data_IF_325706647604
#
_entry.id   IF_325706647604
#
_cell.length_a   1.000
_cell.length_b   1.000
_cell.length_c   1.000
_cell.angle_alpha   90.00
_cell.angle_beta   90.00
_cell.angle_gamma   90.00
#
_symmetry.space_group_name_H-M   'P 1'
#
loop_
_entity.id
_entity.type
_entity.pdbx_description
1 polymer ?
#
# COMPACT_ATOMS: atom_id res chain seq x y z
N UNK A 1 17.67 14.41 -3.53
CA UNK A 1 16.87 14.85 -2.01
C UNK A 1 16.96 16.01 -1.66
N UNK A 2 17.31 16.83 -2.46
CA UNK A 2 17.09 18.68 -2.31
C UNK A 2 15.87 18.89 -2.70
N UNK A 3 15.26 18.44 -4.16
CA UNK A 3 14.20 18.68 -4.44
C UNK A 3 13.07 17.97 -3.98
N UNK A 4 12.83 16.87 -3.51
CA UNK A 4 11.88 15.88 -2.79
C UNK A 4 11.22 16.93 -0.87
N UNK A 5 12.64 17.76 -0.92
CA UNK A 5 12.51 18.43 0.50
C UNK A 5 11.13 20.13 0.10
N UNK A 6 11.60 19.99 -1.10
CA UNK A 6 10.76 21.43 -1.39
C UNK A 6 9.67 20.88 -2.53
N UNK A 7 9.77 19.83 -3.03
CA UNK A 7 7.93 19.29 -3.17
C UNK A 7 7.38 18.83 -2.70
N UNK A 8 7.91 17.97 -1.66
CA UNK A 8 6.68 17.50 -0.85
C UNK A 8 5.98 18.51 0.12
N UNK A 9 6.35 19.15 0.57
CA UNK A 9 5.47 20.94 1.47
C UNK A 9 4.79 21.72 -0.07
N UNK A 10 4.90 21.59 -1.16
CA UNK A 10 4.43 22.04 -2.27
C UNK A 10 2.78 21.21 -2.17
N UNK A 11 3.40 19.84 -2.18
CA UNK A 11 1.99 18.60 -2.37
C UNK A 11 1.01 19.17 -0.99
N UNK A 12 1.63 18.68 0.08
CA UNK A 12 0.48 19.01 1.00
C UNK A 12 -0.63 20.26 1.27
N UNK A 13 0.16 21.21 0.66
CA UNK A 13 -0.62 22.35 0.44
C UNK A 13 -1.74 22.22 -0.64
N UNK A 14 -1.01 21.58 -1.72
CA UNK A 14 -2.05 21.91 -3.12
C UNK A 14 -3.29 21.02 -2.73
N UNK A 15 -2.75 19.86 -2.49
CA UNK A 15 -4.05 18.81 -2.39
C UNK A 15 -4.76 18.77 -1.27
N UNK A 16 -4.30 19.74 0.02
CA UNK A 16 -4.60 19.83 1.43
C UNK A 16 -4.54 18.57 2.00
N UNK A 17 -3.43 17.82 2.30
CA UNK A 17 -3.09 16.80 3.12
C UNK A 17 -2.94 17.45 4.54
N UNK A 18 -3.04 16.49 5.64
CA UNK A 18 -2.69 16.73 6.97
C UNK A 18 -1.24 16.34 7.29
N UNK A 19 -0.62 15.52 6.46
CA UNK A 19 0.32 15.32 6.04
C UNK A 19 0.97 14.55 4.48
N UNK A 20 2.29 14.28 4.62
CA UNK A 20 2.54 13.77 3.16
C UNK A 20 3.90 13.53 3.81
N UNK A 21 4.28 11.54 3.58
CA UNK A 21 5.04 11.23 3.27
C UNK A 21 5.76 10.69 2.09
N UNK A 22 7.45 9.92 2.21
CA UNK A 22 7.78 9.91 0.66
C UNK A 22 7.85 8.43 1.10
N UNK A 23 6.75 7.85 0.45
CA UNK A 23 6.95 6.33 0.39
C UNK A 23 8.07 5.80 -0.05
N UNK A 24 8.61 5.76 -1.00
CA UNK A 24 9.91 5.20 -1.64
C UNK A 24 10.29 5.39 -3.23
N UNK A 25 10.75 4.53 -3.60
CA UNK A 25 10.81 4.17 -5.23
C UNK A 25 10.98 3.14 -5.60
N UNK A 26 10.04 3.12 -7.14
CA UNK A 26 10.34 1.98 -7.64
C UNK A 26 11.39 1.91 -9.21
N UNK A 27 12.19 1.42 -9.20
CA UNK A 27 13.45 1.45 -10.36
C UNK A 27 13.20 1.11 -11.37
N UNK A 28 12.59 1.37 -12.55
CA UNK A 28 12.72 0.62 -13.83
C UNK A 28 13.69 1.05 -15.01
N UNK A 29 14.00 0.49 -15.95
CA UNK A 29 15.18 0.21 -17.13
C UNK A 29 15.54 1.80 -17.25
N UNK A 30 14.65 2.10 -17.68
CA UNK A 30 14.89 3.61 -18.30
C UNK A 30 14.49 5.10 -17.17
N UNK A 31 14.04 4.84 -16.46
CA UNK A 31 13.32 5.81 -15.50
C UNK A 31 13.22 5.28 -13.74
N UNK A 32 12.84 6.01 -13.04
CA UNK A 32 12.59 5.69 -11.47
C UNK A 32 11.63 6.29 -11.36
N UNK A 33 10.35 5.70 -10.79
CA UNK A 33 9.37 6.33 -9.98
C UNK A 33 9.21 6.48 -8.43
N UNK A 34 9.70 7.98 -8.06
CA UNK A 34 9.29 8.65 -6.72
C UNK A 34 7.58 8.39 -6.35
N UNK A 35 7.35 8.09 -5.29
CA UNK A 35 5.95 7.57 -4.81
C UNK A 35 5.76 8.66 -3.30
N UNK A 36 4.85 9.54 -3.50
CA UNK A 36 4.04 10.13 -2.59
C UNK A 36 2.89 9.92 -2.05
N UNK A 37 2.67 10.03 -0.71
CA UNK A 37 1.47 9.42 0.38
C UNK A 37 1.16 10.43 0.71
N UNK A 38 0.15 11.13 0.46
CA UNK A 38 -1.02 11.95 0.89
C UNK A 38 -2.12 11.31 2.01
N UNK A 39 -1.98 11.78 3.25
CA UNK A 39 -2.52 11.04 4.45
C UNK A 39 -3.78 12.13 5.27
N UNK A 40 -4.88 11.92 4.95
CA UNK A 40 -6.08 12.65 5.64
C UNK A 40 -6.35 12.33 7.58
N UNK A 41 -7.11 13.14 7.86
CA UNK A 41 -7.51 12.55 9.15
C UNK A 41 -7.82 11.34 9.74
N UNK A 42 -8.27 10.75 8.76
CA UNK A 42 -8.22 8.98 9.36
C UNK A 42 -7.41 8.18 9.12
N UNK A 43 -6.24 8.00 9.82
CA UNK A 43 -4.53 7.36 9.31
C UNK A 43 -4.95 5.89 8.25
N UNK A 44 -6.40 5.34 9.06
CA UNK A 44 -6.43 4.26 7.91
C UNK A 44 -7.62 3.98 6.69
N UNK A 45 -7.92 5.63 6.46
CA UNK A 45 -8.55 5.64 5.24
C UNK A 45 -7.57 5.69 4.00
N UNK A 46 -7.96 4.92 3.08
CA UNK A 46 -7.27 4.94 1.36
C UNK A 46 -6.61 6.21 1.30
N UNK A 47 -5.25 5.81 1.10
CA UNK A 47 -3.86 6.83 0.67
C UNK A 47 -4.10 7.57 -0.46
N UNK A 48 -3.87 8.78 -0.41
CA UNK A 48 -3.88 9.61 -1.99
C UNK A 48 -2.30 9.21 -2.26
N UNK A 49 -2.17 8.35 -3.50
CA UNK A 49 -0.78 8.25 -3.38
C UNK A 49 -0.44 8.71 -5.26
N UNK A 50 0.69 10.00 -4.97
CA UNK A 50 1.33 10.47 -6.16
C UNK A 50 2.59 9.99 -6.86
N UNK A 51 2.69 10.38 -8.15
CA UNK A 51 4.03 9.78 -8.52
C UNK A 51 4.51 10.32 -9.42
N UNK A 52 5.99 10.83 -9.37
CA UNK A 52 6.74 11.72 -9.74
C UNK A 52 7.95 11.06 -10.60
N UNK A 53 8.75 11.14 -11.87
CA UNK A 53 9.47 10.40 -12.74
C UNK A 53 11.02 12.03 -11.98
N UNK A 54 10.89 12.82 -11.83
CA UNK A 54 11.75 14.15 -11.59
C UNK A 54 11.85 14.31 -10.10
N UNK A 55 10.87 13.94 -9.13
CA UNK A 55 10.46 14.49 -7.99
C UNK A 55 10.32 16.11 -7.81
N UNK A 56 9.81 16.58 -8.62
CA UNK A 56 8.98 18.41 -9.17
C UNK A 56 7.84 18.35 -9.35
N UNK A 57 7.67 17.46 -10.64
CA UNK A 57 6.42 17.07 -10.93
C UNK A 57 5.65 16.06 -10.82
N UNK A 58 4.57 15.75 -10.26
CA UNK A 58 3.52 14.62 -9.24
C UNK A 58 2.32 14.82 -10.12
N UNK A 59 2.02 13.11 -10.52
CA UNK A 59 1.12 12.88 -10.77
C UNK A 59 0.08 11.99 -9.92
N UNK A 60 -1.20 12.58 -9.53
CA UNK A 60 -2.03 11.91 -8.51
C UNK A 60 -2.60 10.27 -9.68
N UNK A 61 -2.00 9.26 -8.54
CA UNK A 61 -2.58 7.83 -9.17
C UNK A 61 -4.33 7.26 -8.65
N UNK A 62 -4.82 6.98 -9.51
CA UNK A 62 -6.03 6.51 -9.14
C UNK A 62 -5.58 5.19 -7.93
N UNK A 63 -6.65 4.89 -7.20
CA UNK A 63 -6.95 3.45 -6.30
C UNK A 63 -6.89 2.38 -6.77
N UNK A 64 -6.51 1.53 -6.66
CA UNK A 64 -6.04 0.23 -7.23
C UNK A 64 -7.61 -0.55 -7.03
N UNK A 65 -7.67 -0.99 -8.64
CA UNK A 65 -8.97 -2.24 -8.74
C UNK A 65 -8.22 -3.17 -8.84
N UNK A 66 -9.29 -4.49 -8.22
CA UNK A 66 -8.91 -5.53 -8.57
C UNK A 66 -8.92 -6.68 -9.38
N UNK A 67 -8.81 -5.93 -10.70
CA UNK A 67 -8.54 -5.67 -11.96
C UNK A 67 -7.24 -5.80 -12.14
N UNK A 68 -6.68 -4.30 -11.97
CA UNK A 68 -5.04 -4.37 -11.92
C UNK A 68 -4.51 -4.90 -11.47
N UNK A 69 -5.00 -5.20 -10.18
CA UNK A 69 -3.93 -6.16 -8.85
C UNK A 69 -3.86 -7.78 -10.21
N UNK A 70 -5.24 -8.16 -10.49
CA UNK A 70 -5.45 -9.88 -10.82
C UNK A 70 -4.23 -9.60 -12.84
N UNK A 71 -4.30 -8.42 -12.98
CA UNK A 71 -3.66 -8.18 -14.22
C UNK A 71 -2.41 -8.43 -14.01
N UNK A 72 -1.32 -7.40 -13.47
CA UNK A 72 -0.26 -6.66 -13.20
C UNK A 72 0.22 -8.44 -11.87
N UNK A 73 -0.19 -9.51 -11.37
CA UNK A 73 0.19 -10.57 -11.21
C UNK A 73 0.46 -11.31 -12.04
N UNK A 74 0.26 -11.41 -13.40
CA UNK A 74 0.56 -11.84 -14.19
C UNK A 74 2.04 -11.46 -15.42
N UNK A 75 1.92 -10.14 -14.68
CA UNK A 75 3.13 -9.79 -15.49
C UNK A 75 4.49 -10.08 -14.78
N UNK A 76 5.50 -10.86 -14.97
CA UNK A 76 6.67 -10.90 -14.31
C UNK A 76 7.87 -10.40 -15.09
N UNK A 77 8.46 -9.38 -14.52
CA UNK A 77 10.08 -8.45 -14.55
C UNK A 77 9.87 -6.95 -14.35
N UNK A 78 11.26 -6.30 -14.77
CA UNK A 78 11.56 -5.07 -14.52
C UNK A 78 10.30 -3.90 -14.86
N UNK A 79 10.37 -3.15 -14.43
CA UNK A 79 9.36 -1.96 -15.01
C UNK A 79 10.10 -1.22 -15.84
N UNK A 80 9.79 -0.72 -17.57
CA UNK A 80 10.62 0.34 -18.43
C UNK A 80 10.86 1.78 -17.95
N UNK A 81 9.77 2.16 -16.65
CA UNK A 81 10.10 3.45 -16.40
C UNK A 81 9.36 4.47 -16.96
N UNK A 82 8.66 4.13 -17.72
CA UNK A 82 7.51 4.50 -18.87
C UNK A 82 5.88 4.47 -18.10
N UNK A 83 5.17 5.90 -17.43
CA UNK A 83 4.15 5.27 -17.53
C UNK A 83 3.10 4.67 -18.29
N UNK A 84 3.06 5.60 -19.77
CA UNK A 84 2.20 4.98 -20.85
C UNK A 84 2.37 3.91 -21.29
N UNK A 85 4.03 3.12 -21.14
CA UNK A 85 4.20 1.75 -21.91
C UNK A 85 2.98 0.93 -21.35
N UNK A 86 2.93 -0.03 -22.58
CA UNK A 86 1.66 -0.98 -22.38
C UNK A 86 2.01 -2.36 -22.84
N UNK A 87 2.11 -3.05 -21.38
CA UNK A 87 2.35 -4.79 -21.66
C UNK A 87 1.01 -5.22 -22.50
N UNK A 88 1.12 -6.37 -23.55
CA UNK A 88 0.79 -7.18 -24.15
C UNK A 88 0.56 -8.88 -23.04
N UNK A 89 -0.38 -8.76 -22.72
CA UNK A 89 -0.91 -9.82 -21.40
C UNK A 89 -0.28 -11.32 -22.38
N UNK A 90 -1.51 -10.93 -24.11
CA UNK A 90 -1.06 -12.01 -24.64
C UNK A 90 0.43 -13.12 -25.36
N UNK A 91 1.30 -11.74 -25.32
CA UNK A 91 2.68 -12.59 -25.55
C UNK A 91 3.46 -12.77 -24.21
N UNK A 92 3.18 -12.68 -23.13
CA UNK A 92 3.66 -13.46 -21.55
C UNK A 92 3.07 -14.03 -21.63
N UNK A 93 1.88 -14.26 -21.28
CA UNK A 93 1.04 -15.70 -20.78
C UNK A 93 0.02 -15.28 -21.48
N UNK A 94 -0.14 -16.32 -22.32
CA UNK A 94 -0.81 -16.79 -23.27
C UNK A 94 -2.58 -17.17 -22.46
N UNK A 95 -2.08 -18.25 -21.51
CA UNK A 95 -2.93 -18.93 -20.64
C UNK A 95 -3.98 -17.55 -19.84
N UNK A 96 -3.52 -16.68 -19.37
CA UNK A 96 -4.27 -15.69 -18.90
C UNK A 96 -5.01 -14.91 -19.61
N UNK A 97 -3.82 -14.82 -20.95
CA UNK A 97 -4.65 -14.31 -21.77
C UNK A 97 -6.42 -14.57 -22.65
N UNK A 98 -6.33 -15.94 -22.61
CA UNK A 98 -7.69 -16.31 -22.71
C UNK A 98 -8.49 -16.24 -22.04
N UNK A 99 -8.58 -16.05 -20.94
CA UNK A 99 -9.27 -15.93 -20.02
C UNK A 99 -9.72 -14.23 -20.24
N UNK A 100 -9.21 -13.21 -20.24
CA UNK A 100 -9.44 -12.30 -20.64
C UNK A 100 -10.26 -11.47 -21.80
N UNK A 101 -10.10 -12.76 -22.98
CA UNK A 101 -10.81 -12.47 -23.77
C UNK A 101 -11.90 -12.85 -23.74
N UNK A 102 -12.19 -14.62 -22.97
CA UNK A 102 -13.72 -14.80 -22.24
C UNK A 102 -14.37 -13.38 -21.92
N UNK A 103 -13.96 -12.96 -21.23
CA UNK A 103 -14.26 -12.10 -20.25
C UNK A 103 -14.51 -10.36 -21.11
N UNK A 104 -14.40 -10.36 -22.58
CA UNK A 104 -14.26 -9.26 -23.92
C UNK A 104 -13.28 -7.85 -23.65
N UNK A 105 -12.36 -8.22 -22.10
CA UNK A 105 -11.15 -7.24 -22.08
C UNK A 105 -10.21 -7.51 -22.97
N UNK A 106 -9.31 -6.13 -23.55
CA UNK A 106 -8.53 -6.32 -24.33
C UNK A 106 -7.06 -6.91 -23.46
N UNK A 107 -6.29 -7.50 -24.01
CA UNK A 107 -5.43 -8.21 -22.62
C UNK A 107 -3.95 -7.74 -22.56
N UNK A 108 -4.56 -6.27 -22.56
CA UNK A 108 -3.26 -4.90 -22.25
C UNK A 108 -3.28 -4.66 -20.99
N UNK A 109 -2.23 -3.88 -20.03
CA UNK A 109 -2.24 -3.37 -19.28
C UNK A 109 -1.39 -2.18 -19.34
N UNK A 110 -1.07 -0.82 -18.86
CA UNK A 110 -0.50 -0.20 -18.76
C UNK A 110 0.59 -0.16 -17.44
N UNK A 111 1.52 0.32 -18.02
CA UNK A 111 2.69 0.29 -16.64
C UNK A 111 2.51 1.33 -15.72
N UNK A 112 1.42 2.32 -15.71
CA UNK A 112 1.12 3.28 -14.57
C UNK A 112 -0.25 2.27 -13.83
N UNK A 113 -0.88 1.79 -14.36
CA UNK A 113 -1.96 0.56 -13.72
C UNK A 113 -1.30 -0.50 -13.22
N UNK A 114 0.12 -1.09 -13.65
CA UNK A 114 0.44 -1.91 -12.91
C UNK A 114 1.56 -0.56 -11.98
N UNK A 115 1.96 0.35 -11.82
CA UNK A 115 2.08 0.35 -10.91
C UNK A 115 1.36 0.27 -9.61
N UNK A 116 0.37 1.15 -9.79
CA UNK A 116 -0.89 1.04 -9.03
C UNK A 116 -0.65 0.02 -8.03
N UNK A 117 -0.91 -1.29 -8.75
CA UNK A 117 -1.12 -2.46 -8.26
C UNK A 117 -0.10 -3.12 -7.45
N UNK A 118 1.21 -2.92 -8.22
CA UNK A 118 2.54 -3.17 -7.73
C UNK A 118 3.00 -2.14 -5.98
N UNK A 119 2.79 -0.82 -6.24
CA UNK A 119 2.62 -0.14 -4.59
C UNK A 119 1.38 -0.59 -3.46
N UNK A 120 0.21 -0.98 -4.22
CA UNK A 120 -0.61 -1.66 -3.06
C UNK A 120 -0.31 -3.21 -2.79
N UNK A 121 0.02 -4.12 -3.57
CA UNK A 121 0.48 -5.51 -3.15
C UNK A 121 1.76 -5.19 -2.06
N UNK A 122 2.34 -4.19 -2.20
CA UNK A 122 3.96 -4.24 -1.19
C UNK A 122 3.07 -3.24 -0.07
N UNK A 123 2.30 -2.68 -0.19
CA UNK A 123 1.46 -2.03 1.21
C UNK A 123 0.80 -2.97 1.95
N UNK A 124 0.55 -3.80 1.45
CA UNK A 124 -0.28 -4.73 1.85
C UNK A 124 0.48 -6.07 2.75
N UNK A 125 1.33 -6.33 1.63
CA UNK A 125 2.37 -6.85 2.65
C UNK A 125 3.03 -6.65 3.03
N UNK A 126 3.92 -5.40 3.70
CA UNK A 126 4.70 -4.59 4.63
C UNK A 126 4.61 -3.78 4.57
N UNK A 127 3.66 -3.22 4.93
CA UNK A 127 2.85 -2.12 5.43
C UNK A 127 2.73 -2.29 6.83
N UNK A 128 3.56 -2.05 7.90
CA UNK A 128 3.38 -2.44 9.47
C UNK A 128 3.31 -1.07 10.37
N UNK A 129 2.69 -1.76 11.10
CA UNK A 129 2.94 -0.39 12.67
C UNK A 129 3.29 -1.31 13.83
N UNK A 130 4.08 -0.59 14.64
CA UNK A 130 4.05 -1.43 16.26
C UNK A 130 2.37 -1.00 16.98
N UNK A 131 2.42 -2.30 17.87
CA UNK A 131 1.23 -2.17 18.65
C UNK A 131 0.76 -0.97 18.77
N UNK A 132 -0.97 0.08 19.60
CA UNK A 132 -0.55 0.73 20.23
C UNK A 132 -0.42 2.46 19.44
N UNK A 133 0.26 2.04 18.61
CA UNK A 133 0.35 3.80 17.63
C UNK A 133 -0.73 4.04 17.31
N UNK A 134 -1.41 3.08 16.94
CA UNK A 134 -2.65 3.73 16.35
C UNK A 134 -3.93 3.50 17.46
N UNK A 135 -4.89 3.81 17.31
CA UNK A 135 -6.02 3.58 18.05
C UNK A 135 -7.27 4.11 17.21
N UNK A 136 -8.34 2.98 17.21
CA UNK A 136 -9.39 2.83 15.95
C UNK A 136 -10.58 3.77 17.48
N UNK A 137 -10.86 4.78 17.07
CA UNK A 137 -12.61 4.97 17.94
C UNK A 137 -13.68 4.21 17.89
N UNK A 138 -14.86 4.18 18.21
CA UNK A 138 -15.79 3.83 18.16
C UNK A 138 -16.57 4.42 16.92
N UNK A 139 -16.61 5.22 16.47
CA UNK A 139 -16.60 5.78 15.01
C UNK A 139 -16.11 5.26 13.87
N UNK A 140 -15.17 4.06 14.53
CA UNK A 140 -14.04 3.74 13.07
C UNK A 140 -12.86 4.38 12.59
N UNK A 141 -13.13 5.50 12.50
CA UNK A 141 -11.99 6.27 12.24
C UNK A 141 -10.56 5.62 13.16
N UNK A 142 -9.10 5.76 12.74
CA UNK A 142 -8.38 5.90 12.87
C UNK A 142 -7.17 6.71 13.46
N UNK A 143 -6.41 7.06 14.35
CA UNK A 143 -5.83 8.48 14.88
C UNK A 143 -4.48 7.53 15.78
N UNK A 144 -3.41 8.50 14.96
CA UNK A 144 -2.44 8.47 16.29
C UNK A 144 -2.17 8.39 17.62
N UNK A 145 -1.72 7.29 18.23
CA UNK A 145 -2.06 7.51 19.58
C UNK A 145 -0.64 8.23 20.47
N UNK A 146 -1.41 9.54 20.74
CA UNK A 146 -0.21 10.57 21.20
C UNK A 146 0.17 10.37 22.66
N UNK A 147 0.16 9.41 22.89
CA UNK A 147 0.47 8.33 24.59
C UNK A 147 2.01 7.85 23.57
N UNK A 148 1.95 7.18 22.78
CA UNK A 148 2.46 6.00 22.11
C UNK A 148 4.14 6.64 22.33
N UNK A 149 4.78 5.98 22.92
CA UNK A 149 6.36 6.43 23.22
C UNK A 149 7.28 5.37 22.77
N UNK A 150 6.62 4.43 22.05
CA UNK A 150 7.30 3.29 21.37
C UNK A 150 7.49 2.05 22.01
N UNK A 151 7.96 0.86 21.16
CA UNK A 151 8.06 -0.30 21.88
C UNK A 151 9.16 -0.39 22.87
N UNK A 152 9.49 -1.26 23.74
CA UNK A 152 10.28 -1.49 24.61
C UNK A 152 11.56 -2.38 23.47
N UNK A 153 12.80 -2.25 24.29
CA UNK A 153 13.70 -3.38 23.41
C UNK A 153 13.29 -4.44 23.11
N UNK A 154 12.82 -5.09 24.65
CA UNK A 154 11.84 -6.69 24.66
C UNK A 154 10.75 -7.05 23.57
N UNK A 155 9.84 -5.95 23.24
CA UNK A 155 8.92 -5.72 22.74
C UNK A 155 9.21 -6.06 21.22
N UNK A 156 10.20 -4.78 20.77
CA UNK A 156 10.76 -4.79 19.46
C UNK A 156 10.75 -5.76 18.76
N UNK A 157 11.43 -7.12 19.67
CA UNK A 157 11.98 -7.76 19.11
C UNK A 157 10.60 -9.05 18.95
N UNK A 158 9.65 -8.96 18.99
CA UNK A 158 8.71 -9.79 19.07
C UNK A 158 7.19 -9.67 17.93
N UNK A 159 7.16 -10.58 17.35
CA UNK A 159 6.40 -10.32 15.78
C UNK A 159 4.84 -10.04 16.23
N UNK A 160 4.76 -10.60 17.75
CA UNK A 160 3.12 -10.33 17.90
C UNK A 160 2.94 -8.65 18.64
N UNK A 161 3.89 -7.87 18.56
CA UNK A 161 3.61 -6.05 18.65
C UNK A 161 4.17 -5.56 17.17
N UNK A 162 3.93 -5.79 16.45
CA UNK A 162 3.56 -5.34 15.18
C UNK A 162 2.59 -5.85 14.14
N UNK A 163 1.75 -5.07 13.71
CA UNK A 163 0.55 -5.60 12.80
C UNK A 163 0.49 -4.65 11.32
N UNK A 164 0.01 -5.86 10.64
CA UNK A 164 -0.26 -5.13 9.20
C UNK A 164 -1.45 -3.76 9.48
N UNK A 165 -0.78 -3.12 8.40
CA UNK A 165 -1.53 -1.48 8.51
C UNK A 165 -2.34 -1.66 6.70
N UNK A 166 -3.24 -2.62 7.01
CA UNK A 166 -4.29 -2.81 6.05
C UNK A 166 -5.25 -2.90 6.49
N UNK A 167 -6.46 -3.60 5.76
CA UNK A 167 -7.78 -3.68 6.16
C UNK A 167 -7.54 -5.45 6.77
N UNK A 168 -7.79 -5.73 8.00
CA UNK A 168 -7.88 -7.14 8.66
C UNK A 168 -8.70 -7.79 7.76
N UNK A 169 -7.94 -9.28 7.58
CA UNK A 169 -8.52 -10.64 6.95
C UNK A 169 -8.86 -11.47 8.07
N UNK A 170 -7.93 -12.11 9.13
CA UNK A 170 -7.87 -12.97 10.12
C UNK A 170 -8.42 -12.51 11.15
N UNK A 171 -8.91 -11.41 11.75
CA UNK A 171 -9.25 -10.87 12.87
C UNK A 171 -10.82 -10.84 12.66
N UNK A 172 -11.68 -11.02 11.17
CA UNK A 172 -12.93 -11.55 11.19
C UNK A 172 -13.04 -13.12 11.20
N UNK A 173 -12.12 -13.93 11.31
CA UNK A 173 -12.23 -15.27 11.50
C UNK A 173 -11.39 -15.89 12.98
N UNK A 174 -11.77 -14.99 13.54
CA UNK A 174 -11.39 -14.98 15.29
C UNK A 174 -12.38 -15.61 15.63
N UNK A 175 -12.68 -16.62 16.90
CA UNK A 175 -13.88 -16.83 17.92
C UNK A 175 -13.85 -15.69 18.63
N UNK A 176 -15.08 -16.36 19.08
CA UNK A 176 -15.65 -15.19 20.06
C UNK A 176 -14.45 -15.47 21.51
N UNK A 177 -14.20 -16.17 21.89
CA UNK A 177 -13.19 -16.24 23.29
C UNK A 177 -11.65 -15.72 23.23
N UNK A 178 -11.50 -15.80 21.83
CA UNK A 178 -10.53 -14.64 21.43
C UNK A 178 -10.37 -13.07 21.22
N UNK A 179 -11.85 -13.31 20.81
CA UNK A 179 -12.18 -11.66 20.48
C UNK A 179 -12.28 -10.99 21.93
N UNK A 180 -12.92 -11.96 22.80
CA UNK A 180 -12.93 -11.54 24.76
C UNK A 180 -11.21 -10.97 25.10
N UNK A 181 -10.18 -11.31 24.20
CA UNK A 181 -8.86 -10.76 24.96
C UNK A 181 -8.50 -9.72 24.11
N UNK A 182 -9.14 -9.04 23.32
CA UNK A 182 -8.35 -7.84 22.20
C UNK A 182 -9.43 -6.77 22.91
N UNK A 183 -8.11 -5.92 22.62
CA UNK A 183 -9.06 -4.55 23.05
C UNK A 183 -9.19 -3.62 21.67
N UNK A 184 -10.55 -3.64 21.55
CA UNK A 184 -10.89 -3.25 20.13
C UNK A 184 -10.45 -1.77 19.53
N UNK A 185 -10.35 -1.39 20.17
CA UNK A 185 -9.31 0.06 20.20
C UNK A 185 -7.94 0.02 19.55
N UNK A 186 -7.08 -0.99 20.20
CA UNK A 186 -5.72 -0.92 19.79
C UNK A 186 -5.22 -2.70 18.74
N UNK A 187 -5.94 -3.72 19.19
CA UNK A 187 -5.81 -5.03 18.44
C UNK A 187 -7.48 -5.28 17.40
N UNK A 188 -6.95 -3.85 16.38
CA UNK A 188 -7.88 -3.82 15.34
C UNK A 188 -7.49 -3.73 14.29
N UNK A 189 -6.34 -4.79 13.76
CA UNK A 189 -5.46 -5.24 13.17
C UNK A 189 -4.89 -6.43 13.04
N UNK A 190 -4.32 -7.09 11.65
CA UNK A 190 -3.67 -8.30 11.96
C UNK A 190 -2.50 -8.75 12.85
N UNK A 191 -2.10 -9.42 13.43
CA UNK A 191 -0.54 -9.49 13.99
C UNK A 191 0.52 -10.56 13.44
N UNK A 192 1.86 -9.90 12.87
CA UNK A 192 2.40 -10.67 12.50
C UNK A 192 3.12 -11.88 13.16
N UNK A 193 2.50 -12.32 13.81
CA UNK A 193 2.86 -13.68 14.97
C UNK A 193 2.36 -14.84 13.86
N UNK A 194 1.03 -14.76 13.27
CA UNK A 194 0.33 -15.80 12.92
C UNK A 194 0.61 -15.30 10.79
N UNK A 195 1.75 -14.92 10.04
CA UNK A 195 2.85 -14.66 9.23
C UNK A 195 2.75 -15.93 8.87
N UNK A 196 2.69 -16.87 7.84
CA UNK A 196 2.99 -17.65 7.50
C UNK A 196 3.67 -17.78 6.21
N UNK A 197 5.41 -17.55 5.86
CA UNK A 197 5.85 -17.25 5.46
C UNK A 197 5.92 -18.04 3.92
N UNK A 198 5.47 -17.57 2.62
CA UNK A 198 5.23 -18.69 1.64
C UNK A 198 6.46 -19.68 0.60
N UNK A 199 7.41 -19.03 1.11
CA UNK A 199 9.19 -19.61 0.52
C UNK A 199 9.13 -19.80 -0.76
#
# INVERSE_FOLDING_TARGET
RAALGASLPLLQRDYRFERVWFWGYIQGVRGTYYIAEGLGPDRAAPRSRLYSLNCLDWSLLTPASEEMVAQAEQLKGRFQGDPSFVYNLAEINAGAAERLFEGGKEPVIKEEARLIATIEEIDRAVGIVPRGAFVKTPLGSVHENRHFEGLSLVEAKKLSSYFHFTEPVNLKNKTLLEKANLDPSIDFLDSLEHDIPQG
#
